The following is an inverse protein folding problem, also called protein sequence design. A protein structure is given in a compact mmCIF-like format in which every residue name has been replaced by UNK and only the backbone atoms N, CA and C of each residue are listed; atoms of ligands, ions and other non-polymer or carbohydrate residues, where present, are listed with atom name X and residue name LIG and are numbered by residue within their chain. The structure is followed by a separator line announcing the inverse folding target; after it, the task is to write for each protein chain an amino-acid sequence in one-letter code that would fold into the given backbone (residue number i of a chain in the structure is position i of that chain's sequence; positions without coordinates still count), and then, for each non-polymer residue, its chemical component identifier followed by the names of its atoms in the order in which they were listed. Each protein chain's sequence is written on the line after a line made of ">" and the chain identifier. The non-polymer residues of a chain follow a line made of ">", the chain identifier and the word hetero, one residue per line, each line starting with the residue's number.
data_IF_393835564069
#
_entry.id   IF_393835564069
#
_cell.length_a   1.000
_cell.length_b   1.000
_cell.length_c   1.000
_cell.angle_alpha   90.00
_cell.angle_beta   90.00
_cell.angle_gamma   90.00
#
_symmetry.space_group_name_H-M   'P 1'
#
loop_
_entity.id
_entity.type
_entity.pdbx_description
1 polymer ?
#
# COMPACT_ATOMS: atom_id res chain seq x y z
N UNK A 1 -40.59 34.56 17.89
CA UNK A 1 -40.46 33.54 16.96
C UNK A 1 -38.84 34.66 16.30
N UNK A 2 -37.46 33.92 16.49
CA UNK A 2 -36.87 34.78 15.97
C UNK A 2 -36.82 34.88 14.35
N UNK A 3 -35.91 35.84 13.85
CA UNK A 3 -35.89 36.32 12.37
C UNK A 3 -35.28 34.67 11.57
N UNK A 4 -33.89 34.62 12.65
CA UNK A 4 -32.86 33.51 12.27
C UNK A 4 -34.16 31.78 11.76
N UNK A 5 -35.07 32.02 12.99
CA UNK A 5 -35.65 30.92 12.80
C UNK A 5 -36.45 30.76 11.77
N UNK A 6 -37.17 32.09 11.19
CA UNK A 6 -37.61 31.99 10.03
C UNK A 6 -37.19 32.00 8.78
N UNK A 7 -36.10 32.32 8.81
CA UNK A 7 -34.55 31.77 8.28
C UNK A 7 -34.64 30.39 7.55
N UNK A 8 -33.84 29.81 8.42
CA UNK A 8 -33.66 28.26 8.85
C UNK A 8 -35.31 27.92 8.66
N UNK A 9 -36.34 27.96 8.71
CA UNK A 9 -37.34 27.17 8.08
C UNK A 9 -37.62 27.22 6.58
N UNK A 10 -37.20 28.51 6.31
CA UNK A 10 -37.41 28.94 4.51
C UNK A 10 -36.03 28.35 3.95
N UNK A 11 -35.06 27.61 4.12
CA UNK A 11 -33.93 27.24 3.88
C UNK A 11 -33.96 25.63 3.87
N UNK A 12 -34.69 25.01 4.84
CA UNK A 12 -35.23 23.85 4.87
C UNK A 12 -36.41 23.40 3.71
N UNK A 13 -37.73 24.62 3.49
CA UNK A 13 -38.57 24.39 3.12
C UNK A 13 -37.79 24.15 1.36
N UNK A 14 -37.06 24.79 0.73
CA UNK A 14 -36.04 25.08 -0.28
C UNK A 14 -35.71 23.77 -0.44
N UNK A 15 -34.76 23.23 0.73
CA UNK A 15 -34.13 21.84 0.70
C UNK A 15 -35.04 20.75 -0.04
N UNK A 16 -36.04 20.63 1.01
CA UNK A 16 -37.33 19.66 0.99
C UNK A 16 -37.35 19.34 -0.35
N UNK A 17 -37.72 20.85 -0.75
CA UNK A 17 -38.74 20.49 -2.22
C UNK A 17 -37.68 20.66 -3.64
N UNK A 18 -36.44 20.83 -2.74
CA UNK A 18 -35.27 20.72 -4.28
C UNK A 18 -35.23 18.98 -4.34
N UNK A 19 -35.20 18.32 -2.98
CA UNK A 19 -34.85 16.75 -3.12
C UNK A 19 -35.96 16.33 -3.54
N UNK A 20 -37.39 16.46 -3.34
CA UNK A 20 -39.02 15.81 -3.75
C UNK A 20 -39.10 16.43 -4.93
N UNK A 21 -38.54 17.76 -6.22
CA UNK A 21 -38.46 17.86 -7.13
C UNK A 21 -37.36 16.54 -7.96
N UNK A 22 -36.50 16.46 -7.49
CA UNK A 22 -35.14 15.75 -7.98
C UNK A 22 -35.91 14.15 -8.41
N UNK A 23 -35.88 13.88 -10.16
CA UNK A 23 -36.11 12.96 -10.33
C UNK A 23 -35.35 11.28 -10.07
N UNK A 24 -34.11 11.57 -9.66
CA UNK A 24 -33.97 10.53 -9.09
C UNK A 24 -34.20 10.22 -7.86
N UNK A 25 -34.64 10.67 -6.95
CA UNK A 25 -35.54 10.73 -5.50
C UNK A 25 -36.91 9.93 -5.68
N UNK A 26 -37.58 10.49 -7.13
CA UNK A 26 -38.85 9.67 -7.36
C UNK A 26 -38.74 9.25 -7.88
N UNK A 27 -37.87 8.55 -8.97
CA UNK A 27 -37.49 7.09 -9.54
C UNK A 27 -37.38 5.85 -8.33
N UNK A 28 -36.98 6.53 -7.02
CA UNK A 28 -36.09 5.55 -6.18
C UNK A 28 -37.64 5.31 -5.35
N UNK A 29 -38.33 6.45 -5.16
CA UNK A 29 -39.75 6.53 -4.56
C UNK A 29 -40.42 5.39 -5.12
N UNK A 30 -40.59 5.54 -6.45
CA UNK A 30 -41.70 4.13 -7.63
C UNK A 30 -40.87 3.15 -7.80
N UNK A 31 -39.94 3.10 -6.97
CA UNK A 31 -39.49 1.49 -6.99
C UNK A 31 -40.44 0.59 -5.86
N UNK A 32 -40.08 -0.84 -6.14
CA UNK A 32 -40.80 -1.56 -4.86
C UNK A 32 -40.21 -1.57 -3.40
N UNK A 33 -38.88 -0.77 -3.48
CA UNK A 33 -38.37 -0.52 -2.21
C UNK A 33 -39.27 0.82 -1.66
N UNK A 34 -38.67 1.77 -2.30
CA UNK A 34 -39.38 3.49 -2.53
C UNK A 34 -40.81 3.21 -2.13
N UNK A 35 -41.56 2.16 -2.54
CA UNK A 35 -42.99 1.83 -2.21
C UNK A 35 -43.42 1.23 -1.14
N UNK A 36 -42.69 0.15 -0.27
CA UNK A 36 -43.06 -0.03 0.65
C UNK A 36 -42.04 0.52 2.05
N UNK A 37 -41.16 1.22 2.07
CA UNK A 37 -41.11 2.33 2.83
C UNK A 37 -41.97 3.43 2.73
N UNK A 38 -42.47 4.33 1.77
CA UNK A 38 -43.84 4.68 1.99
C UNK A 38 -45.00 4.05 2.66
N UNK A 39 -45.33 2.89 2.62
CA UNK A 39 -46.54 2.35 2.92
C UNK A 39 -46.58 2.17 4.39
N UNK A 40 -44.92 1.82 4.85
CA UNK A 40 -44.88 1.31 6.39
C UNK A 40 -44.00 2.11 6.88
N UNK A 41 -44.14 3.51 7.30
CA UNK A 41 -43.24 4.91 8.29
C UNK A 41 -42.75 4.07 9.19
N UNK A 42 -43.23 3.12 9.75
CA UNK A 42 -42.03 2.54 10.99
C UNK A 42 -40.85 1.79 10.24
N UNK A 43 -40.93 0.90 9.49
CA UNK A 43 -39.95 0.46 8.78
C UNK A 43 -39.32 1.43 8.60
N UNK A 44 -39.47 2.78 7.41
CA UNK A 44 -38.30 3.84 7.24
C UNK A 44 -37.82 4.36 7.64
N UNK A 45 -38.52 4.44 9.19
CA UNK A 45 -37.99 5.15 10.38
C UNK A 45 -36.45 4.33 11.14
N UNK A 46 -37.03 2.72 11.01
CA UNK A 46 -36.03 2.14 12.09
C UNK A 46 -34.90 1.27 10.68
N UNK A 47 -34.94 1.71 9.31
CA UNK A 47 -33.80 1.78 8.88
C UNK A 47 -32.71 2.76 8.53
N UNK A 48 -34.05 3.99 8.86
CA UNK A 48 -32.94 5.38 8.84
C UNK A 48 -32.17 5.68 10.11
N UNK A 49 -33.11 5.20 11.21
CA UNK A 49 -32.15 4.86 12.77
C UNK A 49 -30.90 3.95 12.49
N UNK A 50 -31.07 2.55 11.95
CA UNK A 50 -30.03 1.89 11.87
C UNK A 50 -29.07 2.29 10.87
N UNK A 51 -29.35 2.67 9.75
CA UNK A 51 -28.16 3.34 8.92
C UNK A 51 -27.36 4.56 9.55
N UNK A 52 -28.02 5.89 10.26
CA UNK A 52 -27.52 6.15 11.49
C UNK A 52 -26.56 6.06 12.66
N UNK A 53 -26.85 5.01 12.56
CA UNK A 53 -26.56 4.72 14.42
C UNK A 53 -24.96 3.41 13.63
N UNK A 54 -25.50 2.54 12.74
CA UNK A 54 -24.18 1.62 11.73
C UNK A 54 -23.18 2.69 11.00
N UNK A 55 -23.57 3.70 10.66
CA UNK A 55 -22.59 4.54 9.99
C UNK A 55 -21.49 4.88 10.65
N UNK A 56 -21.58 5.17 11.69
CA UNK A 56 -20.28 4.91 12.64
C UNK A 56 -19.22 3.70 12.74
N UNK A 57 -19.75 2.70 13.47
CA UNK A 57 -19.11 1.96 13.28
C UNK A 57 -18.75 1.35 12.00
N UNK A 58 -19.31 1.51 11.13
CA UNK A 58 -18.96 1.01 9.53
C UNK A 58 -17.58 2.08 9.02
N UNK A 59 -17.90 3.02 9.56
CA UNK A 59 -16.73 3.40 8.57
C UNK A 59 -15.59 3.67 9.71
N UNK A 60 -15.77 3.79 10.62
CA UNK A 60 -14.65 3.43 11.93
C UNK A 60 -13.78 1.62 11.20
N UNK A 61 -14.57 1.09 11.60
CA UNK A 61 -13.96 -0.19 10.72
C UNK A 61 -13.15 0.16 9.71
N UNK A 62 -14.18 0.23 8.60
CA UNK A 62 -13.14 0.64 7.09
C UNK A 62 -11.86 1.38 7.10
N UNK A 63 -11.98 2.28 8.26
CA UNK A 63 -10.80 3.29 8.28
C UNK A 63 -9.62 2.60 8.93
N UNK A 64 -9.77 1.53 9.99
CA UNK A 64 -9.18 0.49 10.40
C UNK A 64 -8.36 -0.39 9.45
N UNK A 65 -9.26 -0.77 8.96
CA UNK A 65 -9.03 -1.99 7.96
C UNK A 65 -8.05 -1.52 6.72
N UNK A 66 -8.27 -0.34 5.96
CA UNK A 66 -7.77 0.30 5.30
C UNK A 66 -6.22 0.73 6.11
N UNK A 67 -6.25 1.33 6.87
CA UNK A 67 -4.46 1.91 7.89
C UNK A 67 -3.95 0.72 8.27
N UNK A 68 -4.42 -0.43 8.44
CA UNK A 68 -3.72 -1.79 8.81
C UNK A 68 -3.15 -2.21 7.32
N UNK A 69 -4.10 -2.01 6.46
CA UNK A 69 -3.54 -2.84 5.10
C UNK A 69 -2.72 -2.20 4.84
N UNK A 70 -2.76 -0.87 4.62
CA UNK A 70 -1.32 -0.01 3.98
C UNK A 70 -0.42 0.24 5.14
N UNK A 71 0.19 -0.60 6.36
CA UNK A 71 0.47 -0.36 7.17
C UNK A 71 1.54 -1.87 7.30
N UNK A 72 0.60 -3.09 6.84
CA UNK A 72 0.96 -4.21 6.17
C UNK A 72 1.86 -3.96 5.56
N UNK A 73 1.73 -3.42 4.08
CA UNK A 73 2.07 -3.28 2.98
C UNK A 73 3.63 -2.16 3.25
N UNK A 74 2.82 -1.08 3.92
CA UNK A 74 4.55 -0.27 4.22
C UNK A 74 5.71 -1.48 4.87
N UNK A 75 5.12 -2.30 6.15
CA UNK A 75 5.89 -3.38 6.48
C UNK A 75 6.74 -4.02 5.66
N UNK A 76 5.89 -5.18 4.92
CA UNK A 76 6.39 -6.22 3.82
C UNK A 76 7.56 -4.95 3.45
N UNK A 77 7.17 -3.66 2.53
CA UNK A 77 8.63 -3.05 1.62
C UNK A 77 9.62 -3.30 2.17
N UNK A 78 9.40 -2.88 3.62
CA UNK A 78 10.39 -2.39 4.68
C UNK A 78 11.37 -3.68 4.76
N UNK A 79 10.79 -4.71 5.36
CA UNK A 79 11.64 -5.90 5.57
C UNK A 79 12.28 -6.44 4.05
N UNK A 80 11.32 -6.85 2.99
CA UNK A 80 12.28 -6.88 1.47
C UNK A 80 13.26 -6.31 1.74
N UNK A 81 12.78 -4.78 1.85
CA UNK A 81 14.23 -3.94 1.65
C UNK A 81 15.25 -4.43 2.08
N UNK A 82 15.04 -4.80 3.98
CA UNK A 82 16.37 -5.47 4.62
C UNK A 82 16.72 -6.45 3.94
N UNK A 83 16.02 -7.66 3.86
CA UNK A 83 16.21 -9.08 2.94
C UNK A 83 17.35 -8.64 1.97
N UNK A 84 16.74 -7.87 1.21
CA UNK A 84 17.09 -7.84 -0.43
C UNK A 84 19.19 -6.68 0.85
N UNK A 85 18.42 -5.71 1.39
CA UNK A 85 20.27 -4.95 1.56
C UNK A 85 20.98 -6.29 2.30
N UNK A 86 20.50 -7.06 3.27
CA UNK A 86 21.28 -7.68 4.13
C UNK A 86 22.26 -8.91 3.32
N UNK A 87 21.51 -9.53 1.90
CA UNK A 87 21.84 -10.57 0.99
C UNK A 87 23.05 -9.64 -0.01
N UNK A 88 22.52 -8.57 -0.27
CA UNK A 88 23.64 -7.80 -1.26
C UNK A 88 24.94 -7.75 -0.74
N UNK A 89 24.76 -6.96 0.50
CA UNK A 89 26.07 -7.17 1.44
C UNK A 89 26.79 -8.62 1.14
N UNK A 90 25.97 -9.51 1.89
CA UNK A 90 26.87 -11.10 2.00
C UNK A 90 26.83 -11.34 0.56
N UNK A 91 26.66 -11.09 -1.04
CA UNK A 91 26.96 -10.98 -1.85
C UNK A 91 28.20 -10.71 -2.42
N UNK A 92 28.05 -8.93 -2.21
CA UNK A 92 29.54 -8.10 -2.60
C UNK A 92 30.19 -8.83 -1.39
N UNK A 93 29.93 -9.24 -0.27
CA UNK A 93 31.36 -9.94 0.62
C UNK A 93 32.04 -11.67 -0.12
N UNK A 94 31.31 -11.95 -0.32
CA UNK A 94 32.16 -12.98 -0.92
C UNK A 94 32.52 -12.54 -2.68
N UNK A 95 31.73 -12.31 -3.26
CA UNK A 95 32.83 -11.41 -4.69
C UNK A 95 33.52 -10.78 -4.26
N UNK A 96 33.73 -10.02 -3.75
CA UNK A 96 35.63 -9.19 -3.34
C UNK A 96 36.39 -10.54 -2.49
N UNK A 97 35.68 -11.55 -1.40
CA UNK A 97 36.47 -12.76 -0.98
C UNK A 97 37.32 -13.36 -2.06
N UNK A 98 35.98 -13.53 -3.18
CA UNK A 98 36.66 -14.35 -4.50
C UNK A 98 37.87 -13.89 -5.37
N UNK A 99 37.29 -12.76 -5.46
CA UNK A 99 37.89 -11.80 -6.61
C UNK A 99 39.29 -11.24 -5.62
N UNK A 100 39.21 -11.16 -4.50
CA UNK A 100 40.97 -11.12 -3.24
C UNK A 100 41.75 -12.44 -3.66
N UNK A 101 40.86 -13.77 -3.76
CA UNK A 101 41.72 -14.65 -3.58
C UNK A 101 41.88 -15.18 -5.39
N UNK A 102 41.37 -14.88 -6.16
CA UNK A 102 41.85 -14.99 -7.85
C UNK A 102 43.19 -14.44 -7.95
N UNK A 103 42.98 -12.90 -7.64
CA UNK A 103 44.49 -12.09 -7.37
C UNK A 103 45.49 -12.49 -6.94
N UNK A 104 45.06 -13.38 -5.96
CA UNK A 104 46.21 -13.67 -5.04
C UNK A 104 46.89 -15.25 -5.60
N UNK A 105 45.72 -16.39 -6.06
CA UNK A 105 46.49 -17.48 -7.09
C UNK A 105 46.97 -16.91 -8.51
N UNK A 106 46.32 -15.58 -9.27
CA UNK A 106 46.93 -15.32 -10.15
C UNK A 106 48.15 -14.91 -10.36
N UNK A 107 49.07 -13.96 -9.01
CA UNK A 107 49.54 -13.43 -8.72
C UNK A 107 50.88 -14.16 -8.28
N UNK A 108 50.54 -15.40 -7.77
CA UNK A 108 51.06 -16.48 -7.39
C UNK A 108 52.24 -17.33 -8.38
N UNK A 109 50.85 -17.68 -9.21
CA UNK A 109 51.19 -18.35 -10.48
C UNK A 109 52.01 -17.27 -11.44
N UNK A 110 51.14 -15.83 -11.44
CA UNK A 110 52.47 -15.51 -12.76
C UNK A 110 53.99 -15.13 -11.90
N UNK A 111 54.09 -15.12 -10.37
CA UNK A 111 55.53 -15.27 -10.12
C UNK A 111 56.75 -16.71 -10.31
N UNK A 112 55.91 -17.78 -10.12
CA UNK A 112 56.01 -18.80 -10.14
C UNK A 112 56.86 -18.75 -11.55
N UNK A 113 55.66 -18.59 -12.34
CA UNK A 113 56.32 -18.68 -14.28
C UNK A 113 57.28 -17.71 -14.62
N UNK A 114 57.56 -16.78 -14.05
CA UNK A 114 59.09 -15.70 -13.92
C UNK A 114 59.92 -16.49 -13.38
N UNK A 115 59.65 -17.16 -12.56
CA UNK A 115 60.71 -17.60 -11.69
C UNK A 115 61.30 -18.82 -12.44
N UNK A 116 60.36 -19.73 -12.86
CA UNK A 116 60.46 -20.97 -13.63
C UNK A 116 61.14 -20.41 -15.25
N UNK A 117 60.82 -19.72 -15.77
CA UNK A 117 61.58 -18.93 -16.95
C UNK A 117 62.56 -18.46 -16.80
N UNK A 118 63.10 -17.51 -15.68
CA UNK A 118 64.42 -17.22 -15.75
C UNK A 118 65.63 -17.98 -15.09
N UNK A 119 65.22 -19.06 -14.16
CA UNK A 119 65.86 -20.89 -13.69
C UNK A 119 66.02 -21.17 -15.49
N UNK A 120 65.10 -22.12 -16.17
CA UNK A 120 65.02 -22.39 -17.03
C UNK A 120 66.24 -21.71 -18.46
N UNK A 121 65.91 -20.57 -18.35
CA UNK A 121 66.88 -19.02 -19.07
C UNK A 121 68.01 -19.63 -18.52
N UNK A 122 68.86 -19.65 -17.70
CA UNK A 122 70.08 -19.55 -17.11
C UNK A 122 70.77 -20.73 -16.75
N UNK A 123 69.58 -22.27 -16.75
CA UNK A 123 70.32 -23.45 -17.29
C UNK A 123 70.70 -23.87 -18.66
N UNK A 124 69.43 -23.22 -19.39
CA UNK A 124 69.97 -22.91 -20.81
C UNK A 124 71.58 -22.25 -21.32
N UNK A 125 71.67 -21.32 -20.54
CA UNK A 125 72.75 -20.06 -20.94
C UNK A 125 73.91 -20.61 -20.72
N UNK A 126 73.92 -21.40 -19.43
CA UNK A 126 75.22 -22.31 -18.95
C UNK A 126 75.37 -23.75 -19.43
N UNK A 127 74.86 -24.57 -20.34
CA UNK A 127 74.74 -25.08 -21.33
C UNK A 127 75.68 -25.00 -22.66
#
# INVERSE_FOLDING_TARGET
>A
MSKEMQELQKQWHSVVQSIHSNSNVVAFMNSRFGQYLDDHPFVALSLLMFVAVSAIPIAFFLIFVVSTAIMACIGVIIMEGVVISVSGIALLCVLCGLGALSLGVSGVLSACYIVLSTLINCWYAQR
#
